data_IF_760921863509
#
_entry.id   IF_760921863509
#
_cell.length_a   1.000
_cell.length_b   1.000
_cell.length_c   1.000
_cell.angle_alpha   90.00
_cell.angle_beta   90.00
_cell.angle_gamma   90.00
#
_symmetry.space_group_name_H-M   'P 1'
#
loop_
_entity.id
_entity.type
_entity.pdbx_description
1 polymer ?
#
# COMPACT_ATOMS: atom_id res chain seq x y z
N UNK A 1 28.09 -5.30 -16.68
CA UNK A 1 26.96 -5.79 -15.56
C UNK A 1 27.83 -6.93 -14.95
N UNK A 2 27.03 -7.36 -13.74
CA UNK A 2 27.53 -8.08 -12.90
C UNK A 2 27.37 -9.12 -13.31
N UNK A 3 28.26 -10.66 -13.50
CA UNK A 3 28.17 -11.97 -13.57
C UNK A 3 26.87 -12.55 -12.85
N UNK A 4 25.47 -12.36 -12.85
CA UNK A 4 24.90 -13.04 -11.66
C UNK A 4 24.61 -14.43 -12.32
N UNK A 5 24.12 -15.05 -11.71
CA UNK A 5 23.97 -16.86 -11.60
C UNK A 5 22.55 -17.22 -11.45
N UNK A 6 21.87 -15.96 -9.92
CA UNK A 6 19.94 -16.57 -10.26
C UNK A 6 19.48 -14.77 -9.58
N UNK A 7 18.64 -14.49 -9.98
CA UNK A 7 17.95 -13.62 -9.51
C UNK A 7 16.20 -13.61 -9.81
N UNK A 8 15.57 -13.10 -8.79
CA UNK A 8 14.06 -12.96 -8.85
C UNK A 8 13.65 -11.99 -10.16
N UNK A 9 12.84 -12.47 -10.58
CA UNK A 9 12.06 -12.21 -12.20
C UNK A 9 10.85 -11.94 -11.32
N UNK A 10 10.58 -10.36 -12.40
CA UNK A 10 9.08 -10.19 -12.02
C UNK A 10 8.09 -10.58 -13.22
N UNK A 11 6.93 -10.89 -12.48
CA UNK A 11 6.02 -11.25 -13.36
C UNK A 11 5.83 -12.80 -14.04
N UNK A 12 6.79 -13.01 -13.35
CA UNK A 12 6.80 -14.95 -13.87
C UNK A 12 5.52 -15.88 -13.61
N UNK A 13 4.74 -15.15 -13.05
CA UNK A 13 3.48 -15.80 -13.35
C UNK A 13 1.93 -15.28 -13.91
N UNK A 14 2.57 -13.83 -14.34
CA UNK A 14 1.57 -13.45 -14.96
C UNK A 14 1.14 -14.48 -16.70
N UNK A 15 0.05 -14.19 -16.70
CA UNK A 15 -0.46 -15.17 -18.07
C UNK A 15 -0.44 -16.44 -17.70
N UNK A 16 -0.08 -16.95 -16.34
CA UNK A 16 -0.46 -18.19 -16.56
C UNK A 16 -1.34 -19.04 -15.58
N UNK A 17 -1.90 -19.92 -15.08
CA UNK A 17 -2.49 -20.27 -14.50
C UNK A 17 -2.71 -19.99 -13.16
N UNK A 18 -1.95 -20.10 -12.91
CA UNK A 18 -1.27 -19.21 -11.21
C UNK A 18 -2.06 -17.60 -11.31
N UNK A 19 -1.89 -17.33 -12.19
CA UNK A 19 -1.96 -15.38 -12.04
C UNK A 19 -3.12 -14.92 -11.31
N UNK A 20 -4.17 -15.67 -11.25
CA UNK A 20 -5.51 -15.70 -10.71
C UNK A 20 -5.15 -15.57 -8.86
N UNK A 21 -4.37 -16.95 -8.51
CA UNK A 21 -4.44 -17.27 -7.50
C UNK A 21 -3.53 -16.21 -6.48
N UNK A 22 -2.50 -16.05 -7.25
CA UNK A 22 -0.94 -15.09 -7.06
C UNK A 22 -2.09 -13.72 -6.76
N UNK A 23 -2.93 -13.26 -7.35
CA UNK A 23 -3.79 -11.57 -7.54
C UNK A 23 -4.90 -12.21 -6.13
N UNK A 24 -5.33 -12.83 -5.92
CA UNK A 24 -5.98 -13.08 -4.95
C UNK A 24 -5.35 -13.51 -3.29
N UNK A 25 -3.71 -13.88 -3.55
CA UNK A 25 -3.47 -14.10 -2.51
C UNK A 25 -2.85 -12.36 -2.14
N UNK A 26 -2.31 -11.43 -3.02
CA UNK A 26 -1.99 -10.34 -2.88
C UNK A 26 -2.88 -9.03 -2.12
N UNK A 27 -4.29 -9.42 -2.41
CA UNK A 27 -5.23 -8.81 -1.83
C UNK A 27 -5.54 -9.39 -0.61
N UNK A 28 -5.54 -10.45 -0.38
CA UNK A 28 -5.54 -11.30 1.21
C UNK A 28 -4.13 -11.00 1.96
N UNK A 29 -3.34 -10.93 1.74
CA UNK A 29 -2.20 -10.45 2.80
C UNK A 29 -1.94 -9.13 3.27
N UNK A 30 -2.38 -8.11 1.70
CA UNK A 30 -2.82 -6.55 2.01
C UNK A 30 -3.94 -6.12 2.65
N UNK A 31 -5.00 -6.74 3.28
CA UNK A 31 -6.43 -7.09 3.66
C UNK A 31 -5.71 -7.03 5.20
N UNK A 32 -5.08 -8.61 5.45
CA UNK A 32 -4.51 -8.96 6.59
C UNK A 32 -3.33 -7.46 7.16
N UNK A 33 -2.61 -6.73 6.35
CA UNK A 33 -1.73 -5.65 7.25
C UNK A 33 -2.77 -5.21 7.96
N UNK A 34 -3.66 -4.56 6.50
CA UNK A 34 -4.85 -3.22 7.48
C UNK A 34 -5.56 -3.73 8.38
N UNK A 35 -6.04 -5.11 9.03
CA UNK A 35 -6.87 -5.91 9.99
C UNK A 35 -5.90 -6.28 11.29
N UNK A 36 -4.76 -6.35 11.37
CA UNK A 36 -3.85 -6.89 11.95
C UNK A 36 -3.66 -5.89 12.77
N UNK A 37 -3.01 -4.58 12.03
CA UNK A 37 -2.99 -3.33 12.65
C UNK A 37 -4.45 -2.88 13.28
N UNK A 38 -5.55 -2.95 12.82
CA UNK A 38 -6.72 -2.66 13.69
C UNK A 38 -6.65 -3.16 15.01
N UNK A 39 -6.75 -4.86 14.91
CA UNK A 39 -7.15 -5.76 15.79
C UNK A 39 -5.40 -4.91 17.01
N UNK A 40 -4.20 -4.66 16.47
CA UNK A 40 -3.41 -4.30 17.48
C UNK A 40 -3.88 -2.92 18.35
N UNK A 41 -4.26 -2.07 17.54
CA UNK A 41 -5.20 -1.19 18.43
C UNK A 41 -6.41 -1.37 19.57
N UNK A 42 -7.30 -2.29 19.03
CA UNK A 42 -8.01 -2.87 19.77
C UNK A 42 -7.36 -3.50 21.33
N UNK A 43 -6.61 -4.24 21.08
CA UNK A 43 -5.60 -5.30 21.79
C UNK A 43 -5.06 -3.79 22.71
N UNK A 44 -4.51 -2.85 21.94
CA UNK A 44 -3.95 -1.99 23.58
C UNK A 44 -5.58 -1.05 24.20
N UNK A 45 -6.74 -0.87 23.72
CA UNK A 45 -7.86 -0.28 24.03
C UNK A 45 -8.08 -1.75 25.48
N UNK A 46 -8.32 -2.45 25.32
CA UNK A 46 -8.18 -3.91 26.25
C UNK A 46 -7.22 -3.78 27.26
N UNK A 47 -5.95 -3.53 27.17
CA UNK A 47 -5.03 -3.42 27.75
C UNK A 47 -3.85 -3.99 27.91
N UNK A 48 -3.97 -4.96 26.60
CA UNK A 48 -2.70 -6.06 26.16
C UNK A 48 -1.63 -5.55 24.97
N UNK A 49 -0.74 -4.93 25.74
CA UNK A 49 0.45 -4.12 24.68
C UNK A 49 0.91 -5.50 24.08
N UNK A 50 1.33 -6.76 24.81
CA UNK A 50 2.37 -7.90 24.43
C UNK A 50 1.44 -7.80 23.12
N UNK A 51 0.01 -8.88 23.27
CA UNK A 51 -0.66 -9.45 21.75
C UNK A 51 -0.77 -7.84 21.01
N UNK A 52 -0.56 -6.45 21.06
CA UNK A 52 -0.77 -5.60 20.26
C UNK A 52 0.15 -5.23 19.55
N UNK A 53 1.83 -5.37 20.34
CA UNK A 53 3.15 -5.66 19.48
C UNK A 53 3.62 -6.78 18.78
N UNK A 54 2.68 -8.31 19.23
CA UNK A 54 2.54 -9.66 18.28
C UNK A 54 1.72 -9.41 17.26
N UNK A 55 0.76 -8.39 16.80
CA UNK A 55 -0.03 -8.60 15.97
C UNK A 55 0.40 -7.59 14.70
N UNK A 56 1.41 -6.39 15.74
CA UNK A 56 1.84 -5.40 14.40
C UNK A 56 3.65 -6.24 13.90
N UNK A 57 3.56 -6.99 14.91
CA UNK A 57 4.89 -7.99 14.05
C UNK A 57 4.48 -8.83 13.27
N UNK A 58 3.11 -9.45 12.88
CA UNK A 58 2.37 -10.29 11.84
C UNK A 58 1.80 -9.32 10.56
N UNK A 59 1.46 -8.30 11.21
CA UNK A 59 1.34 -7.72 10.04
C UNK A 59 2.06 -7.13 8.83
N UNK A 60 3.86 -6.86 9.53
CA UNK A 60 5.04 -6.55 8.77
C UNK A 60 5.18 -8.27 8.37
N UNK A 61 5.32 -8.87 8.22
CA UNK A 61 5.62 -10.15 7.89
C UNK A 61 4.33 -10.61 6.24
N UNK A 62 3.23 -9.98 6.87
CA UNK A 62 2.08 -10.12 5.65
C UNK A 62 1.94 -9.16 4.74
N UNK A 63 3.27 -7.86 5.47
CA UNK A 63 3.32 -6.65 4.29
C UNK A 63 4.32 -7.50 3.74
N UNK A 64 5.39 -8.27 3.82
CA UNK A 64 6.09 -8.73 3.11
C UNK A 64 5.99 -9.98 1.92
N UNK A 65 5.16 -11.09 2.47
CA UNK A 65 4.19 -11.71 1.66
C UNK A 65 3.51 -11.06 0.44
N UNK A 66 2.53 -9.73 0.62
CA UNK A 66 2.09 -9.21 -0.23
C UNK A 66 3.12 -8.60 -1.57
N UNK A 67 4.17 -7.88 -0.66
CA UNK A 67 5.32 -7.33 -1.48
C UNK A 67 6.08 -8.65 -2.66
N UNK A 68 5.95 -9.78 -1.76
CA UNK A 68 6.61 -10.94 -2.86
C UNK A 68 5.17 -11.60 -4.09
N UNK A 69 4.17 -11.51 -3.56
CA UNK A 69 3.29 -12.02 -4.81
C UNK A 69 2.86 -10.41 -5.48
N UNK A 70 3.20 -9.17 -5.37
CA UNK A 70 3.01 -8.22 -5.98
C UNK A 70 4.14 -8.64 -7.15
N UNK A 71 5.80 -9.25 -6.86
CA UNK A 71 6.92 -9.66 -7.83
C UNK A 71 6.60 -10.68 -8.77
N UNK A 72 5.39 -11.58 -8.35
CA UNK A 72 5.64 -12.81 -8.99
C UNK A 72 4.25 -12.26 -9.82
N UNK A 73 3.53 -11.42 -9.48
CA UNK A 73 2.74 -11.12 -10.87
C UNK A 73 2.83 -9.85 -11.38
N UNK A 74 4.35 -9.34 -10.90
CA UNK A 74 4.82 -7.89 -12.19
C UNK A 74 3.73 -6.57 -12.00
N UNK A 75 3.55 -6.71 -10.46
CA UNK A 75 2.50 -5.48 -10.04
C UNK A 75 3.12 -4.03 -9.96
N UNK A 76 4.10 -4.42 -9.92
CA UNK A 76 6.01 -3.61 -10.35
C UNK A 76 6.39 -3.30 -11.76
N UNK A 77 6.96 -2.40 -12.34
CA UNK A 77 8.06 -2.72 -13.47
C UNK A 77 9.73 -3.14 -13.08
N UNK A 78 9.95 -3.32 -13.90
CA UNK A 78 11.25 -3.62 -13.58
C UNK A 78 12.37 -2.05 -13.37
N UNK A 79 11.36 -1.08 -13.97
CA UNK A 79 12.07 0.43 -13.57
C UNK A 79 11.63 1.45 -12.62
N UNK A 80 12.39 1.92 -11.79
CA UNK A 80 11.88 2.35 -10.77
C UNK A 80 10.98 3.68 -11.22
N UNK A 81 11.39 4.55 -12.12
CA UNK A 81 10.83 5.43 -12.55
C UNK A 81 9.35 5.35 -12.90
N UNK A 82 9.46 4.37 -14.13
CA UNK A 82 7.86 3.55 -13.76
C UNK A 82 7.02 3.46 -12.96
N UNK A 83 7.60 2.62 -11.73
CA UNK A 83 6.76 2.71 -10.99
C UNK A 83 6.59 3.43 -9.52
N UNK A 84 7.38 5.08 -9.76
CA UNK A 84 7.41 6.28 -8.91
C UNK A 84 6.42 6.79 -9.53
N UNK A 85 6.25 7.17 -11.06
CA UNK A 85 5.18 7.68 -12.01
C UNK A 85 3.70 7.17 -11.90
N UNK A 86 3.71 5.65 -11.80
CA UNK A 86 2.53 5.10 -11.56
C UNK A 86 1.74 5.36 -10.58
N UNK A 87 2.83 5.54 -8.99
CA UNK A 87 2.44 5.69 -7.69
C UNK A 87 1.85 7.36 -7.32
N UNK A 88 2.59 8.01 -8.35
CA UNK A 88 2.48 9.49 -8.19
C UNK A 88 1.27 9.49 -8.71
N UNK A 89 0.62 9.09 -10.33
CA UNK A 89 -0.59 9.00 -10.70
C UNK A 89 -2.20 8.82 -9.86
N UNK A 90 -1.57 7.67 -8.68
CA UNK A 90 -2.47 6.98 -7.63
C UNK A 90 -2.92 8.22 -6.52
N UNK A 91 -1.53 8.90 -6.08
CA UNK A 91 -1.78 9.77 -5.01
C UNK A 91 -2.43 10.94 -4.85
N UNK A 92 -2.08 11.56 -6.78
CA UNK A 92 -2.87 12.62 -7.03
C UNK A 92 -4.88 12.27 -7.24
N UNK A 93 -5.13 10.64 -7.64
CA UNK A 93 -6.51 10.39 -7.53
C UNK A 93 -7.13 10.11 -6.35
N UNK A 94 -5.96 9.61 -5.49
CA UNK A 94 -6.29 9.24 -4.21
C UNK A 94 -6.58 10.74 -3.36
N UNK A 95 -5.48 11.27 -3.42
CA UNK A 95 -5.76 13.06 -3.23
C UNK A 95 -7.35 13.18 -3.03
N UNK A 96 -7.81 13.52 -4.52
CA UNK A 96 -9.01 14.21 -4.91
C UNK A 96 -10.33 13.37 -4.30
N UNK A 97 -10.23 11.69 -4.52
CA UNK A 97 -11.34 10.63 -3.73
C UNK A 97 -11.16 10.66 -2.57
N UNK A 98 -10.58 11.23 -1.70
CA UNK A 98 -10.56 11.15 -0.12
C UNK A 98 -10.82 12.54 0.15
N UNK A 99 -10.46 13.91 -0.25
CA UNK A 99 -11.08 14.94 -0.17
C UNK A 99 -12.88 14.81 -0.52
N UNK A 100 -13.26 14.41 -1.00
CA UNK A 100 -14.71 13.89 -1.91
C UNK A 100 -14.95 13.22 -1.12
N UNK A 101 -14.78 12.12 -0.38
CA UNK A 101 -15.51 11.45 0.42
C UNK A 101 -15.78 12.24 1.65
N UNK A 102 -14.06 12.98 2.11
CA UNK A 102 -14.62 13.43 3.53
C UNK A 102 -15.67 15.13 3.37
N UNK A 103 -15.84 15.30 2.68
CA UNK A 103 -17.29 16.52 2.01
C UNK A 103 -18.68 15.42 2.30
N UNK A 104 -18.50 14.34 1.24
CA UNK A 104 -19.70 13.49 1.63
C UNK A 104 -19.99 12.93 3.32
N UNK A 105 -19.07 12.66 3.73
CA UNK A 105 -18.81 11.98 5.21
C UNK A 105 -19.59 13.37 6.18
N UNK A 106 -19.28 14.49 6.19
CA UNK A 106 -19.79 15.60 6.53
C UNK A 106 -20.86 16.01 6.59
N UNK A 107 -21.85 15.89 4.97
CA UNK A 107 -22.61 16.09 5.36
C UNK A 107 -23.68 14.83 5.00
N UNK A 108 -22.74 13.97 5.17
CA UNK A 108 -24.03 12.54 6.78
C UNK A 108 -23.57 12.92 8.06
N UNK A 109 -23.58 13.73 8.24
CA UNK A 109 -23.07 14.01 9.80
C UNK A 109 -22.05 12.90 10.78
N UNK A 110 -21.15 12.67 9.63
CA UNK A 110 -20.08 11.47 10.63
C UNK A 110 -19.07 12.19 10.67
N UNK A 111 -18.62 12.81 11.43
CA UNK A 111 -17.44 13.88 11.88
C UNK A 111 -16.02 12.96 11.39
N UNK A 112 -15.90 11.99 12.51
CA UNK A 112 -14.86 10.89 12.73
C UNK A 112 -14.23 10.57 11.03
N UNK A 113 -15.55 10.29 10.32
CA UNK A 113 -15.14 9.75 8.57
C UNK A 113 -14.59 10.71 8.17
N UNK A 114 -15.43 11.97 8.28
CA UNK A 114 -14.51 13.08 7.65
C UNK A 114 -13.31 13.41 7.89
N UNK A 115 -12.89 13.77 9.45
CA UNK A 115 -11.50 13.75 9.78
C UNK A 115 -10.42 12.96 8.74
N UNK A 116 -10.91 11.63 9.47
CA UNK A 116 -9.92 10.68 8.61
C UNK A 116 -9.77 10.76 6.85
N UNK A 117 -10.84 10.97 6.48
CA UNK A 117 -10.46 11.40 5.24
C UNK A 117 -9.78 12.41 4.75
N UNK A 118 -10.17 13.64 5.41
CA UNK A 118 -9.69 15.06 5.28
C UNK A 118 -8.36 14.92 5.09
N UNK A 119 -7.47 14.14 6.88
CA UNK A 119 -6.36 14.55 6.88
C UNK A 119 -5.58 13.15 5.77
N UNK A 120 -6.16 11.93 5.77
CA UNK A 120 -5.57 11.17 4.84
C UNK A 120 -5.50 11.78 3.31
N UNK A 121 -6.49 12.71 3.22
CA UNK A 121 -6.13 13.57 1.56
C UNK A 121 -4.64 14.40 1.86
N UNK A 122 -4.86 14.84 2.70
CA UNK A 122 -3.46 16.02 3.09
C UNK A 122 -1.86 14.78 2.89
N UNK A 123 -2.23 13.56 3.38
CA UNK A 123 -0.98 13.16 3.14
C UNK A 123 -0.82 12.19 1.59
N UNK A 124 -1.73 11.72 0.96
CA UNK A 124 -1.72 11.76 -0.46
C UNK A 124 -1.00 12.76 -0.94
N UNK A 125 -1.15 13.99 -0.45
CA UNK A 125 -0.33 15.41 -1.48
C UNK A 125 0.59 15.29 -0.65
N UNK A 126 1.67 14.99 0.40
CA UNK A 126 2.52 15.04 1.08
C UNK A 126 3.50 13.88 -0.09
N UNK A 127 3.13 12.94 -0.17
CA UNK A 127 3.26 11.79 -1.02
C UNK A 127 3.61 12.18 -2.23
N UNK A 128 2.70 12.24 -2.94
CA UNK A 128 2.33 12.81 -4.65
C UNK A 128 3.96 13.81 -4.37
N UNK A 129 3.89 15.09 -3.82
CA UNK A 129 5.04 16.15 -3.99
C UNK A 129 6.15 15.29 -3.35
N UNK A 130 6.40 14.10 -2.60
CA UNK A 130 7.81 13.15 -2.18
C UNK A 130 8.17 12.54 -3.78
N UNK A 131 7.11 12.02 -4.28
CA UNK A 131 7.24 11.14 -5.49
C UNK A 131 7.48 12.04 -7.14
N UNK A 132 6.96 13.81 -6.86
CA UNK A 132 7.61 14.47 -7.79
C UNK A 132 9.12 14.90 -7.38
N UNK A 133 9.22 15.00 -6.34
CA UNK A 133 10.25 15.61 -6.27
C UNK A 133 11.53 14.60 -6.42
N UNK A 134 11.33 13.18 -6.52
CA UNK A 134 11.71 12.11 -6.56
C UNK A 134 12.25 12.25 -8.14
N UNK A 135 10.88 11.50 -9.28
CA UNK A 135 11.58 12.24 -10.45
C UNK A 135 12.31 13.06 -11.09
N UNK A 136 12.20 14.40 -10.17
CA UNK A 136 12.59 15.90 -10.77
C UNK A 136 14.45 15.63 -10.53
N UNK A 137 14.70 14.79 -9.64
CA UNK A 137 16.04 14.74 -9.07
C UNK A 137 16.92 14.05 -9.73
N UNK A 138 16.54 12.61 -9.92
CA UNK A 138 16.81 11.39 -10.41
C UNK A 138 16.81 10.91 -11.64
N UNK A 139 15.71 11.42 -12.37
CA UNK A 139 15.02 10.79 -13.73
C UNK A 139 14.68 11.93 -14.57
N UNK A 140 15.26 13.23 -14.68
CA UNK A 140 15.15 13.99 -15.37
C UNK A 140 15.80 13.13 -16.87
#
# INVERSE_FOLDING_TARGET
>A
MADLINEVKLGVTKGTELEGAVTAEFKGETWEVGAYLAMARQAQREGYPEVALVLESIAKDEAWHAAHFAELNGIISGSTKENIEKMLKGEIMANKGKREAAVKAKELGNDHAHDVFDESSRDEARHACALEGLLNRYFK
#
